data_IF_161770146579
#
_entry.id   IF_161770146579
#
_cell.length_a   1.000
_cell.length_b   1.000
_cell.length_c   1.000
_cell.angle_alpha   90.00
_cell.angle_beta   90.00
_cell.angle_gamma   90.00
#
_symmetry.space_group_name_H-M   'P 1'
#
loop_
_entity.id
_entity.type
_entity.pdbx_description
1 polymer ?
#
# COMPACT_ATOMS: atom_id res chain seq x y z
N UNK A 1 -30.74 -1.16 9.62
CA UNK A 1 -31.26 -1.05 8.16
C UNK A 1 -32.29 0.06 8.47
N UNK A 2 -32.77 1.10 8.25
CA UNK A 2 -33.12 2.13 7.83
C UNK A 2 -34.08 2.25 7.41
N UNK A 3 -35.10 2.27 7.22
CA UNK A 3 -36.49 2.06 6.39
C UNK A 3 -36.21 2.87 5.18
N UNK A 4 -35.30 3.43 4.61
CA UNK A 4 -34.89 4.00 3.44
C UNK A 4 -33.65 2.76 2.92
N UNK A 5 -33.10 1.82 3.05
CA UNK A 5 -32.70 1.09 2.51
C UNK A 5 -31.28 1.61 2.29
N UNK A 6 -30.90 2.29 2.69
CA UNK A 6 -29.23 3.03 2.25
C UNK A 6 -28.17 2.49 3.71
N UNK A 7 -27.25 1.24 3.11
CA UNK A 7 -26.68 0.88 4.22
C UNK A 7 -25.66 2.18 4.68
N UNK A 8 -26.28 3.00 5.79
CA UNK A 8 -25.56 3.81 6.20
C UNK A 8 -23.88 3.31 6.76
N UNK A 9 -23.81 1.96 7.46
CA UNK A 9 -22.76 1.90 7.68
C UNK A 9 -21.60 0.96 6.21
N UNK A 10 -20.51 1.63 6.27
CA UNK A 10 -19.52 0.61 5.20
C UNK A 10 -19.62 -1.10 5.48
N UNK A 11 -19.54 -1.96 4.85
CA UNK A 11 -19.27 -3.08 4.82
C UNK A 11 -17.53 -3.75 5.49
N UNK A 12 -17.43 -4.83 6.13
CA UNK A 12 -16.37 -4.75 5.91
C UNK A 12 -15.19 -5.15 5.01
N UNK A 13 -14.32 -5.14 5.28
CA UNK A 13 -13.41 -4.95 4.31
C UNK A 13 -12.96 -6.80 3.99
N UNK A 14 -12.61 -7.05 2.84
CA UNK A 14 -12.67 -8.07 2.06
C UNK A 14 -11.02 -8.43 2.85
N UNK A 15 -10.90 -10.65 2.53
CA UNK A 15 -9.47 -10.63 2.97
C UNK A 15 -8.24 -9.90 2.51
N UNK A 16 -8.80 -9.93 0.82
CA UNK A 16 -7.39 -9.50 0.03
C UNK A 16 -7.04 -7.62 0.31
N UNK A 17 -8.19 -7.11 0.92
CA UNK A 17 -7.79 -5.80 1.13
C UNK A 17 -6.80 -5.69 2.31
N UNK A 18 -7.48 -6.69 3.71
CA UNK A 18 -5.98 -7.01 4.53
C UNK A 18 -5.15 -6.97 4.47
N UNK A 19 -5.02 -7.99 3.61
CA UNK A 19 -3.79 -8.30 3.06
C UNK A 19 -3.28 -7.15 2.17
N UNK A 20 -3.50 -6.42 1.37
CA UNK A 20 -3.24 -5.24 0.94
C UNK A 20 -2.73 -4.62 2.02
N UNK A 21 -3.43 -4.25 2.93
CA UNK A 21 -2.79 -3.07 4.49
C UNK A 21 -1.79 -3.71 5.04
N UNK A 22 -1.55 -5.00 4.90
CA UNK A 22 0.00 -5.54 5.53
C UNK A 22 0.87 -5.14 4.82
N UNK A 23 0.81 -5.29 3.69
CA UNK A 23 2.12 -4.83 3.08
C UNK A 23 1.96 -3.26 2.53
N UNK A 24 0.59 -2.40 2.55
CA UNK A 24 0.94 -0.89 2.67
C UNK A 24 2.05 -0.65 3.97
N UNK A 25 1.50 -0.80 5.07
CA UNK A 25 1.87 -0.95 6.50
C UNK A 25 3.41 -1.33 6.15
N UNK A 26 3.63 -2.39 5.98
CA UNK A 26 5.14 -3.16 5.60
C UNK A 26 6.46 -2.00 5.11
N UNK A 27 5.41 -1.99 3.90
CA UNK A 27 6.35 -0.82 3.15
C UNK A 27 6.58 0.59 3.04
N UNK A 28 5.57 1.26 4.36
CA UNK A 28 5.31 2.89 4.92
C UNK A 28 5.12 3.64 4.03
N UNK A 29 4.25 3.19 3.31
CA UNK A 29 3.14 3.83 2.52
C UNK A 29 2.81 4.71 3.41
N UNK A 30 2.45 5.07 4.59
CA UNK A 30 1.99 6.08 5.43
C UNK A 30 2.65 7.41 5.80
N UNK A 31 3.87 6.81 5.23
CA UNK A 31 4.83 8.13 5.14
C UNK A 31 4.96 9.34 4.36
N UNK A 32 4.69 8.93 3.08
CA UNK A 32 4.52 9.21 1.91
C UNK A 32 2.87 10.19 1.48
N UNK A 33 1.81 8.81 1.60
CA UNK A 33 0.63 9.16 1.70
C UNK A 33 -0.38 9.09 2.57
N UNK A 34 -1.31 10.05 2.34
CA UNK A 34 -2.30 10.22 3.43
C UNK A 34 -3.11 9.03 2.77
N UNK A 35 -4.56 8.33 3.98
CA UNK A 35 -6.01 7.91 3.39
C UNK A 35 -7.16 8.79 4.49
N UNK A 36 -7.32 10.15 4.39
CA UNK A 36 -7.85 10.66 4.08
C UNK A 36 -8.00 11.70 3.56
N UNK A 37 -9.41 12.10 2.77
CA UNK A 37 -9.63 13.15 1.59
C UNK A 37 -10.05 14.57 3.02
N UNK A 38 -9.46 15.25 2.78
CA UNK A 38 -9.95 16.49 3.59
C UNK A 38 -11.03 17.32 3.16
N UNK A 39 -11.33 18.37 3.71
CA UNK A 39 -12.76 19.28 3.73
C UNK A 39 -11.84 20.20 2.74
N UNK A 40 -12.62 21.61 1.80
CA UNK A 40 -12.11 21.95 0.75
C UNK A 40 -11.54 23.73 1.95
N UNK A 41 -11.89 23.66 3.04
CA UNK A 41 -11.40 24.43 4.03
C UNK A 41 -10.18 24.46 4.23
N UNK A 42 -10.05 22.80 4.47
CA UNK A 42 -8.47 22.60 5.16
C UNK A 42 -7.10 22.08 3.90
N UNK A 43 -7.90 21.63 2.81
CA UNK A 43 -7.44 21.26 1.69
C UNK A 43 -7.94 21.63 0.13
N UNK A 44 -7.73 21.37 -1.14
CA UNK A 44 -8.44 21.31 -2.35
C UNK A 44 -8.96 19.90 -2.68
N UNK A 45 -8.68 18.86 -1.69
CA UNK A 45 -8.60 17.72 -2.02
C UNK A 45 -9.34 17.10 -3.13
N UNK A 46 -10.68 17.39 -3.38
CA UNK A 46 -11.72 17.38 -3.89
C UNK A 46 -11.44 17.85 -5.32
N UNK A 47 -11.21 19.04 -5.34
CA UNK A 47 -10.43 19.45 -6.74
C UNK A 47 -9.25 19.19 -7.40
N UNK A 48 -8.57 18.59 -6.81
CA UNK A 48 -7.42 17.14 -7.25
C UNK A 48 -8.19 16.22 -7.49
N UNK A 49 -9.25 16.15 -7.32
CA UNK A 49 -10.43 14.48 -7.72
C UNK A 49 -9.38 13.22 -6.93
N UNK A 50 -9.24 14.01 -6.01
CA UNK A 50 -8.37 12.41 -4.57
C UNK A 50 -9.67 11.87 -4.35
N UNK A 51 -11.11 12.17 -4.25
CA UNK A 51 -12.29 11.61 -3.85
C UNK A 51 -13.45 12.77 -3.94
N UNK A 52 -14.45 12.12 -3.67
CA UNK A 52 -15.52 12.59 -3.89
C UNK A 52 -16.30 13.53 -2.55
N UNK A 53 -15.64 13.01 -2.12
CA UNK A 53 -16.55 13.72 -0.40
C UNK A 53 -15.28 14.08 0.37
N UNK A 54 -15.30 14.31 1.35
CA UNK A 54 -14.18 14.32 2.49
C UNK A 54 -14.74 12.97 3.38
N UNK A 55 -13.50 12.51 3.99
CA UNK A 55 -13.84 11.61 4.55
C UNK A 55 -14.44 11.78 6.46
N UNK A 56 -15.05 10.41 6.60
CA UNK A 56 -15.97 10.59 7.51
C UNK A 56 -15.42 9.49 8.26
N UNK A 57 -15.32 9.98 10.28
CA UNK A 57 -15.05 8.51 11.23
C UNK A 57 -15.92 7.19 10.73
N UNK A 58 -17.09 7.48 10.08
CA UNK A 58 -17.60 6.13 9.68
C UNK A 58 -16.90 4.92 8.38
N UNK A 59 -15.76 5.74 7.91
CA UNK A 59 -14.67 5.04 6.81
C UNK A 59 -13.97 4.48 7.27
N UNK A 60 -13.90 4.28 8.49
CA UNK A 60 -12.49 3.99 9.65
C UNK A 60 -12.97 2.72 10.31
N UNK A 61 -13.78 2.85 10.20
CA UNK A 61 -14.38 2.02 11.41
C UNK A 61 -14.23 0.17 11.54
N UNK A 62 -13.55 -0.31 10.52
CA UNK A 62 -13.04 -1.62 10.79
C UNK A 62 -11.59 -1.25 10.21
N UNK A 63 -10.96 -0.23 10.82
CA UNK A 63 -9.45 -0.06 10.55
C UNK A 63 -8.59 -0.34 11.74
N UNK A 64 -8.23 -0.98 12.45
CA UNK A 64 -7.22 -1.53 13.22
C UNK A 64 -5.45 -1.97 12.87
N UNK A 65 -4.75 -1.08 13.21
CA UNK A 65 -4.51 0.70 12.94
C UNK A 65 -5.00 1.39 12.18
N UNK A 66 -6.21 2.73 12.70
CA UNK A 66 -5.98 3.60 11.70
C UNK A 66 -4.48 3.69 10.98
N UNK A 67 -4.47 4.12 9.62
CA UNK A 67 -3.77 4.53 8.91
C UNK A 67 -3.27 5.80 7.90
N UNK A 68 -3.89 6.82 8.51
CA UNK A 68 -4.87 8.12 8.13
C UNK A 68 -3.65 8.76 7.31
N UNK A 69 -2.20 8.87 7.76
CA UNK A 69 -0.79 9.53 7.39
C UNK A 69 -1.14 10.86 7.80
N UNK A 70 0.39 11.26 7.77
CA UNK A 70 0.82 13.20 8.86
C UNK A 70 1.26 13.93 7.19
N UNK A 71 1.84 12.92 6.67
CA UNK A 71 2.07 13.64 5.82
C UNK A 71 2.74 13.47 4.32
N UNK A 72 2.07 14.30 2.93
CA UNK A 72 2.02 14.45 1.73
C UNK A 72 2.50 14.75 0.69
N UNK A 73 3.62 13.78 0.14
CA UNK A 73 4.64 13.84 -0.34
C UNK A 73 3.47 13.46 -1.83
N UNK A 74 2.92 12.28 -1.68
CA UNK A 74 1.93 11.82 -2.60
C UNK A 74 0.75 11.86 -2.56
N UNK A 75 -0.26 11.64 -3.35
CA UNK A 75 -1.32 11.62 -3.75
C UNK A 75 -2.26 11.14 -3.06
N UNK A 76 -3.13 11.27 -2.53
CA UNK A 76 -4.07 10.69 -1.38
C UNK A 76 -4.87 9.51 -2.19
N UNK A 77 -4.73 8.30 -0.47
CA UNK A 77 -5.32 6.78 -1.72
C UNK A 77 -6.61 6.72 -0.85
N UNK A 78 -7.16 7.38 0.03
CA UNK A 78 -8.41 6.69 0.05
C UNK A 78 -9.59 6.46 -0.73
N UNK A 79 -9.70 6.54 -2.18
CA UNK A 79 -10.46 6.63 -3.23
C UNK A 79 -9.77 6.06 -4.48
N UNK A 80 -8.11 5.48 -4.15
CA UNK A 80 -7.89 5.17 -5.50
C UNK A 80 -8.68 3.82 -5.96
N UNK A 81 -9.09 2.92 -5.60
CA UNK A 81 -9.59 2.01 -6.21
C UNK A 81 -10.83 2.20 -7.27
N UNK A 82 -11.79 3.39 -6.51
CA UNK A 82 -12.71 4.41 -7.33
C UNK A 82 -12.26 4.79 -8.93
N UNK A 83 -11.01 5.22 -8.28
CA UNK A 83 -10.00 6.69 -9.36
C UNK A 83 -9.15 5.40 -10.26
N UNK A 84 -8.18 5.00 -9.98
CA UNK A 84 -7.40 4.38 -10.67
C UNK A 84 -8.22 3.55 -11.97
N UNK A 85 -7.44 3.62 -13.72
CA UNK A 85 -8.03 2.80 -14.21
C UNK A 85 -7.91 1.22 -13.87
N UNK A 86 -8.50 0.38 -14.54
CA UNK A 86 -8.22 -1.23 -14.02
C UNK A 86 -6.91 -1.46 -14.04
N UNK A 87 -6.50 -0.91 -15.10
CA UNK A 87 -4.49 -1.34 -15.43
C UNK A 87 -3.91 -0.72 -14.59
N UNK A 88 -4.19 0.37 -14.33
CA UNK A 88 -2.56 1.22 -13.58
C UNK A 88 -2.58 0.57 -11.75
N UNK A 89 -3.42 0.19 -11.08
CA UNK A 89 -3.52 -0.47 -9.99
C UNK A 89 -2.10 -1.61 -10.15
N UNK A 90 -1.72 -2.51 -10.89
CA UNK A 90 -0.74 -3.29 -11.27
C UNK A 90 0.47 -2.97 -12.05
N UNK A 91 0.83 -1.45 -12.47
CA UNK A 91 1.71 -1.05 -12.97
C UNK A 91 3.15 -1.20 -12.33
N UNK A 92 3.73 -1.88 -13.04
CA UNK A 92 5.61 -2.06 -13.06
C UNK A 92 6.04 -1.10 -12.24
N UNK A 93 6.71 -1.11 -11.91
CA UNK A 93 7.45 0.66 -11.13
C UNK A 93 8.28 0.66 -12.69
N UNK A 94 7.81 2.24 -13.54
CA UNK A 94 8.19 2.26 -13.97
C UNK A 94 10.06 2.45 -14.07
N UNK A 95 10.80 1.79 -15.13
CA UNK A 95 12.14 1.75 -14.87
C UNK A 95 12.62 3.79 -14.70
N UNK A 96 13.26 3.70 -13.94
CA UNK A 96 13.59 5.43 -13.56
C UNK A 96 14.95 5.62 -14.83
N UNK A 97 14.47 6.34 -15.42
CA UNK A 97 15.18 7.02 -16.73
C UNK A 97 16.92 6.96 -16.06
N UNK A 98 17.68 5.77 -15.98
CA UNK A 98 19.02 6.27 -15.74
C UNK A 98 19.32 7.60 -16.86
N UNK A 99 20.42 8.40 -16.23
CA UNK A 99 20.96 9.00 -17.59
C UNK A 99 22.10 8.01 -18.05
N UNK A 100 22.29 8.25 -19.51
CA UNK A 100 23.35 7.91 -20.27
C UNK A 100 24.35 7.63 -19.60
N UNK A 101 25.06 6.21 -19.02
CA UNK A 101 26.18 6.28 -18.95
C UNK A 101 26.91 5.19 -20.42
N UNK A 102 28.31 6.08 -20.52
CA UNK A 102 29.00 5.78 -21.51
C UNK A 102 29.22 4.31 -22.03
N UNK A 103 29.21 4.04 -23.03
CA UNK A 103 29.80 2.70 -23.41
C UNK A 103 30.77 1.61 -22.96
N UNK A 104 30.28 0.39 -22.73
CA UNK A 104 30.71 -0.47 -22.18
C UNK A 104 32.48 -0.85 -22.60
N UNK A 105 33.46 -1.12 -21.70
CA UNK A 105 34.89 -2.36 -22.37
C UNK A 105 34.28 -2.69 -22.13
N UNK A 106 34.91 -3.92 -23.36
CA UNK A 106 34.63 -5.58 -23.36
C UNK A 106 35.93 -6.49 -22.11
N UNK A 107 35.34 -7.33 -20.77
CA UNK A 107 36.09 -8.15 -20.44
C UNK A 107 36.09 -9.45 -20.45
N UNK A 108 36.30 -10.02 -21.00
CA UNK A 108 35.47 -11.49 -20.67
C UNK A 108 35.53 -12.51 -19.22
N UNK A 109 34.63 -13.28 -19.37
CA UNK A 109 34.65 -13.80 -18.37
C UNK A 109 36.00 -15.48 -18.43
N UNK A 110 35.49 -15.72 -17.15
CA UNK A 110 35.94 -17.23 -16.92
C UNK A 110 35.04 -17.59 -16.17
N UNK A 111 34.44 -18.88 -16.60
CA UNK A 111 33.60 -20.12 -15.96
C UNK A 111 34.35 -20.27 -14.70
N UNK A 112 34.04 -21.02 -13.40
CA UNK A 112 33.93 -22.46 -13.09
C UNK A 112 33.26 -22.51 -11.69
N UNK A 113 33.06 -23.78 -11.07
CA UNK A 113 31.58 -24.42 -10.62
C UNK A 113 31.87 -24.29 -9.23
N UNK A 114 30.46 -25.57 -8.63
CA UNK A 114 30.08 -25.61 -7.63
C UNK A 114 29.98 -25.00 -6.67
N UNK A 115 29.11 -25.02 -5.53
CA UNK A 115 28.63 -25.53 -4.97
C UNK A 115 26.74 -25.37 -4.15
N UNK A 116 25.83 -26.02 -4.23
CA UNK A 116 24.93 -26.16 -3.77
C UNK A 116 24.98 -27.03 -2.42
N UNK A 117 24.12 -27.19 -1.13
CA UNK A 117 23.23 -26.28 -0.14
C UNK A 117 23.44 -26.80 1.24
N UNK A 118 23.17 -25.54 2.57
CA UNK A 118 23.64 -26.29 3.73
C UNK A 118 22.05 -25.99 4.23
N UNK A 119 21.33 -26.51 4.29
CA UNK A 119 19.91 -26.90 5.47
C UNK A 119 20.60 -26.83 7.01
N UNK A 120 19.90 -26.24 7.51
CA UNK A 120 19.81 -25.84 9.04
C UNK A 120 18.47 -25.36 9.64
N UNK A 121 17.73 -26.31 10.28
CA UNK A 121 16.61 -26.19 10.96
C UNK A 121 17.05 -26.92 12.59
N UNK A 122 16.41 -26.21 13.36
CA UNK A 122 15.92 -26.08 14.75
C UNK A 122 15.99 -25.36 15.78
N UNK A 123 15.11 -25.56 16.92
CA UNK A 123 13.75 -25.67 17.23
C UNK A 123 12.93 -24.84 18.02
N UNK A 124 12.22 -24.97 18.52
CA UNK A 124 11.00 -24.08 18.93
C UNK A 124 11.39 -25.19 20.22
N UNK A 125 10.81 -23.84 22.05
CA UNK A 125 10.55 -24.47 23.16
C UNK A 125 9.28 -24.82 22.74
N UNK A 126 9.22 -26.18 23.97
CA UNK A 126 7.34 -26.30 24.49
C UNK A 126 7.35 -25.71 26.15
N UNK A 127 6.55 -24.85 26.02
CA UNK A 127 5.28 -24.51 27.65
C UNK A 127 5.92 -25.50 29.00
N UNK A 128 6.07 -24.83 29.69
CA UNK A 128 5.77 -25.32 31.26
C UNK A 128 4.70 -24.67 31.86
N UNK A 129 4.03 -26.09 32.79
CA UNK A 129 3.01 -25.72 33.21
C UNK A 129 2.76 -25.32 34.79
N UNK A 130 2.13 -25.20 35.61
CA UNK A 130 1.90 -24.95 36.75
C UNK A 130 0.43 -24.34 37.10
#
# INVERSE_FOLDING_TARGET
MDEEGTDIYPAPKSGMAQRGRRVYAANGCIYCHSQQVRADYAASDIDRKWGERRSAPRDYLFDRPVLLGKMRMGPDLSNIGKRAPAEEENASPVPSASPAGPPAAAASSPANPSASPATAASPSPKPANS
#
